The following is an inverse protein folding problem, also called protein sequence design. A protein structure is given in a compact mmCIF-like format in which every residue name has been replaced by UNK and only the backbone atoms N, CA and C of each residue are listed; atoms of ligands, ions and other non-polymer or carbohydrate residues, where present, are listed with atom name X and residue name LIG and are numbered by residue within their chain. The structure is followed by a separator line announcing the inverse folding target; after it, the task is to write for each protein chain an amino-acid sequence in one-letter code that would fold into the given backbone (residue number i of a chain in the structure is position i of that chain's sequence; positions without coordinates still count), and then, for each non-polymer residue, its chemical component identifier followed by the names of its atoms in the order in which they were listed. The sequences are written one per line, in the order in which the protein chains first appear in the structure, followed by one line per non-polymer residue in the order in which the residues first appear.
data_IF_932060593233
#
_entry.id   IF_932060593233
#
_cell.length_a   1.000
_cell.length_b   1.000
_cell.length_c   1.000
_cell.angle_alpha   90.00
_cell.angle_beta   90.00
_cell.angle_gamma   90.00
#
_symmetry.space_group_name_H-M   'P 1'
#
loop_
_entity.id
_entity.type
_entity.pdbx_description
1 polymer ?
#
# COMPACT_ATOMS: atom_id res chain seq x y z
N UNK A 1 9.95 -14.45 -6.69
CA UNK A 1 9.79 -13.61 -5.48
C UNK A 1 11.61 -13.76 -5.07
N UNK A 2 12.00 -12.61 -4.66
CA UNK A 2 13.26 -11.96 -4.67
C UNK A 2 13.70 -12.06 -3.63
N UNK A 3 14.83 -12.71 -2.57
CA UNK A 3 15.19 -11.99 -1.56
C UNK A 3 16.06 -11.03 -2.01
N UNK A 4 16.12 -10.06 -1.98
CA UNK A 4 17.02 -9.14 -2.26
C UNK A 4 16.46 -8.45 -3.62
N UNK A 5 15.00 -7.46 -3.93
CA UNK A 5 14.44 -7.43 -4.80
C UNK A 5 15.54 -6.27 -5.90
N UNK A 6 15.40 -6.25 -6.92
CA UNK A 6 16.33 -4.75 -7.67
C UNK A 6 15.35 -3.53 -7.51
N UNK A 7 14.54 -3.75 -6.61
CA UNK A 7 13.02 -2.52 -6.36
C UNK A 7 14.21 -1.54 -5.73
N UNK A 8 14.93 -0.59 -5.84
CA UNK A 8 15.24 0.29 -4.60
C UNK A 8 14.82 0.86 -3.78
N UNK A 9 13.43 0.82 -3.35
CA UNK A 9 12.50 1.03 -2.02
C UNK A 9 12.10 -0.16 -1.53
N UNK A 10 12.40 -1.24 -1.83
CA UNK A 10 12.12 -2.46 -0.87
C UNK A 10 13.22 -3.11 -0.81
N UNK A 11 13.44 -4.25 0.12
CA UNK A 11 14.22 -5.24 0.82
C UNK A 11 13.87 -6.52 -0.77
N UNK A 12 12.81 -6.65 -0.42
CA UNK A 12 12.12 -8.05 -0.40
C UNK A 12 10.86 -7.58 -1.68
N UNK A 13 10.32 -8.45 -2.17
CA UNK A 13 9.26 -8.58 -2.79
C UNK A 13 8.32 -9.94 -2.33
N UNK A 14 7.07 -9.75 -2.37
CA UNK A 14 6.37 -10.84 -2.08
C UNK A 14 4.84 -10.73 -2.67
N UNK A 15 4.70 -11.79 -3.41
CA UNK A 15 3.23 -12.29 -4.49
C UNK A 15 2.73 -13.36 -3.74
N UNK A 16 1.53 -13.14 -2.29
CA UNK A 16 0.82 -14.04 -1.89
C UNK A 16 -0.20 -15.01 -2.91
N UNK A 17 -0.37 -14.09 -4.03
CA UNK A 17 -0.94 -14.76 -5.09
C UNK A 17 -0.60 -13.80 -6.56
N UNK A 18 -1.23 -14.79 -7.65
CA UNK A 18 -0.63 -13.97 -9.10
C UNK A 18 -1.85 -13.95 -9.83
N UNK A 19 -2.04 -12.66 -10.73
CA UNK A 19 -2.85 -12.55 -12.02
C UNK A 19 -3.66 -11.22 -11.08
N UNK A 20 -4.27 -10.32 -12.78
CA UNK A 20 -4.55 -8.99 -12.32
C UNK A 20 -5.53 -8.78 -13.20
N UNK A 21 -6.36 -7.60 -13.09
CA UNK A 21 -7.18 -6.89 -14.20
C UNK A 21 -6.64 -5.96 -14.23
N UNK A 22 -6.85 -5.03 -15.65
CA UNK A 22 -6.95 -3.57 -16.18
C UNK A 22 -7.96 -2.31 -15.44
N UNK A 23 -7.59 -1.96 -14.63
CA UNK A 23 -8.48 -0.75 -13.96
C UNK A 23 -7.78 0.70 -14.24
N UNK A 24 -6.98 0.80 -15.01
CA UNK A 24 -6.19 2.11 -14.77
C UNK A 24 -5.08 2.82 -16.36
N UNK A 25 -5.59 3.22 -16.44
CA UNK A 25 -4.40 3.80 -17.60
C UNK A 25 -2.64 3.36 -17.52
N UNK A 26 -2.11 3.31 -16.28
CA UNK A 26 -0.97 2.83 -16.02
C UNK A 26 -1.22 1.20 -15.95
N UNK A 27 -1.99 0.44 -16.28
CA UNK A 27 -1.90 -1.06 -16.57
C UNK A 27 -1.75 -1.28 -18.03
N UNK A 28 -1.66 -0.34 -19.33
CA UNK A 28 -1.62 -0.77 -20.38
C UNK A 28 -0.21 -1.35 -20.65
N UNK A 29 0.56 -1.12 -20.19
CA UNK A 29 1.69 -1.74 -20.07
C UNK A 29 2.39 -2.59 -19.09
N UNK A 30 1.33 -3.10 -18.50
CA UNK A 30 2.12 -3.75 -17.03
C UNK A 30 2.83 -4.91 -17.59
N UNK A 31 4.06 -4.69 -16.90
CA UNK A 31 5.07 -5.58 -16.79
C UNK A 31 4.86 -7.12 -16.53
N UNK A 32 3.96 -6.61 -15.19
CA UNK A 32 3.56 -8.26 -14.50
C UNK A 32 2.27 -9.33 -15.43
N UNK A 33 1.40 -8.45 -16.23
CA UNK A 33 0.39 -9.08 -16.84
C UNK A 33 1.65 -9.57 -18.56
N UNK A 34 2.77 -8.91 -18.83
CA UNK A 34 3.91 -9.54 -19.41
C UNK A 34 4.50 -10.77 -18.67
N UNK A 35 4.70 -10.73 -17.62
CA UNK A 35 5.54 -11.79 -17.15
C UNK A 35 4.34 -13.08 -16.95
N UNK A 36 2.71 -12.72 -16.88
CA UNK A 36 2.34 -13.97 -16.76
C UNK A 36 1.94 -14.63 -18.13
N UNK A 37 1.86 -13.84 -19.41
CA UNK A 37 1.72 -14.37 -20.90
C UNK A 37 3.44 -15.19 -20.99
N UNK A 38 4.27 -14.56 -20.56
CA UNK A 38 5.36 -15.10 -20.85
C UNK A 38 5.39 -16.80 -19.83
N UNK A 39 4.97 -16.99 -18.38
CA UNK A 39 5.28 -17.80 -17.87
C UNK A 39 4.34 -18.51 -17.77
N UNK A 40 2.96 -18.28 -18.50
CA UNK A 40 1.75 -19.49 -18.79
C UNK A 40 1.51 -19.59 -17.50
N UNK A 41 1.79 -18.99 -16.62
CA UNK A 41 1.27 -19.79 -15.14
C UNK A 41 -0.24 -19.30 -14.59
N UNK A 42 -0.50 -18.11 -14.93
CA UNK A 42 -1.60 -17.17 -14.74
C UNK A 42 -2.32 -16.19 -16.13
N UNK A 43 -3.80 -16.94 -16.37
CA UNK A 43 -4.25 -15.77 -17.15
C UNK A 43 -4.80 -14.63 -16.39
N UNK A 44 -4.23 -13.31 -17.99
CA UNK A 44 -4.56 -12.06 -16.77
C UNK A 44 -6.07 -11.57 -17.17
N UNK A 45 -6.98 -10.94 -16.69
CA UNK A 45 -7.84 -10.10 -17.34
C UNK A 45 -9.29 -10.13 -16.23
N UNK A 46 -10.24 -9.77 -16.23
CA UNK A 46 -11.73 -9.64 -15.46
C UNK A 46 -12.07 -11.30 -15.17
N UNK A 47 -12.33 -11.92 -16.05
CA UNK A 47 -12.62 -13.55 -15.97
C UNK A 47 -11.94 -14.66 -16.11
N UNK A 48 -10.46 -13.88 -15.28
CA UNK A 48 -9.04 -15.14 -15.45
C UNK A 48 -9.13 -15.37 -13.98
N UNK A 49 -9.01 -16.16 -13.23
CA UNK A 49 -8.64 -16.57 -12.01
C UNK A 49 -7.68 -16.29 -11.63
N UNK A 50 -7.48 -16.17 -10.43
CA UNK A 50 -6.42 -15.16 -9.45
C UNK A 50 -5.50 -16.84 -8.87
N UNK A 51 -4.60 -17.03 -9.03
CA UNK A 51 -3.38 -18.29 -8.47
C UNK A 51 -2.97 -18.13 -7.29
N UNK A 52 -2.98 -18.28 -6.44
CA UNK A 52 -2.45 -18.61 -4.60
C UNK A 52 -0.82 -19.13 -4.64
N UNK A 53 -0.10 -18.49 -4.61
CA UNK A 53 1.51 -19.06 -4.93
C UNK A 53 1.67 -20.35 -3.66
N UNK A 54 3.19 -21.12 -3.38
CA UNK A 54 3.12 -22.16 -2.96
C UNK A 54 3.14 -21.98 -1.53
N UNK A 55 3.10 -22.97 -1.03
CA UNK A 55 3.47 -22.92 0.72
C UNK A 55 4.78 -22.19 1.27
N UNK A 56 5.69 -22.83 0.31
CA UNK A 56 7.11 -22.17 0.14
C UNK A 56 7.44 -21.10 0.13
N UNK A 57 6.71 -20.36 -0.84
CA UNK A 57 6.74 -18.74 -0.86
C UNK A 57 6.27 -18.26 0.17
N UNK A 58 4.84 -18.67 1.01
CA UNK A 58 4.40 -18.21 2.23
C UNK A 58 5.40 -18.25 3.92
N UNK A 59 5.83 -19.04 3.11
CA UNK A 59 6.75 -19.64 4.70
C UNK A 59 8.36 -18.24 4.69
N UNK A 60 8.42 -17.29 3.41
CA UNK A 60 9.76 -16.91 3.45
C UNK A 60 9.32 -15.08 4.25
N UNK A 61 8.52 -14.82 4.41
CA UNK A 61 8.21 -13.38 5.10
C UNK A 61 8.66 -14.09 6.28
N UNK A 62 8.55 -14.94 7.24
CA UNK A 62 8.62 -16.03 8.32
C UNK A 62 10.08 -15.90 8.68
N UNK A 63 10.80 -16.23 7.41
CA UNK A 63 12.46 -16.18 7.89
C UNK A 63 12.75 -15.08 7.52
N UNK A 64 12.29 -14.06 6.63
CA UNK A 64 12.97 -12.58 6.74
C UNK A 64 13.03 -12.12 7.88
N UNK A 65 11.55 -12.41 8.44
CA UNK A 65 11.56 -11.57 10.07
C UNK A 65 12.17 -12.05 10.85
N UNK A 66 12.42 -13.26 11.28
CA UNK A 66 13.53 -14.06 11.86
C UNK A 66 14.72 -13.15 11.79
N UNK A 67 15.56 -13.14 10.02
CA UNK A 67 16.75 -12.34 9.89
C UNK A 67 16.79 -11.10 10.37
N UNK A 68 15.59 -9.87 10.13
CA UNK A 68 15.50 -8.85 10.41
C UNK A 68 15.68 -8.26 11.99
N UNK A 69 14.71 -9.78 12.83
CA UNK A 69 14.56 -9.11 14.38
C UNK A 69 16.10 -9.69 15.12
N UNK A 70 17.02 -10.43 14.38
CA UNK A 70 17.73 -11.40 14.89
C UNK A 70 19.49 -9.86 14.93
N UNK A 71 19.33 -9.03 13.49
CA UNK A 71 20.26 -7.98 13.67
C UNK A 71 20.17 -6.46 13.67
N UNK A 72 18.85 -6.47 14.30
CA UNK A 72 18.04 -5.46 14.75
C UNK A 72 17.38 -4.41 13.60
N UNK A 73 17.40 -5.09 12.49
CA UNK A 73 16.34 -3.86 11.11
C UNK A 73 14.74 -4.16 11.01
N UNK A 74 14.45 -3.54 9.83
CA UNK A 74 13.46 -3.76 9.63
C UNK A 74 13.49 -3.77 8.00
N UNK A 75 13.17 -5.10 7.24
CA UNK A 75 13.11 -4.94 5.81
C UNK A 75 11.63 -4.56 5.11
N UNK A 76 11.74 -3.81 4.10
CA UNK A 76 10.40 -3.28 3.54
C UNK A 76 10.31 -4.60 2.94
N UNK A 77 9.10 -4.70 2.78
CA UNK A 77 8.35 -5.96 1.72
C UNK A 77 7.19 -5.32 0.78
N UNK A 78 7.52 -5.41 -0.45
CA UNK A 78 6.48 -5.06 -1.82
C UNK A 78 5.55 -6.20 -1.74
N UNK A 79 4.39 -6.05 -1.36
CA UNK A 79 3.54 -6.52 -1.37
C UNK A 79 2.00 -6.04 -2.88
N UNK A 80 1.91 -6.53 -3.35
CA UNK A 80 2.22 -7.32 -4.29
C UNK A 80 2.44 -7.08 -5.98
N UNK A 81 3.66 -7.44 -6.44
CA UNK A 81 4.28 -6.98 -7.43
C UNK A 81 3.59 -7.74 -8.63
N UNK A 82 2.86 -8.59 -8.93
CA UNK A 82 2.31 -9.51 -9.73
C UNK A 82 0.54 -9.88 -9.59
N UNK A 83 0.03 -8.78 -8.71
CA UNK A 83 -1.19 -8.92 -8.67
C UNK A 83 -1.35 -7.73 -7.77
N UNK A 84 -3.06 -7.27 -7.25
CA UNK A 84 -3.38 -6.12 -6.34
C UNK A 84 -4.02 -6.92 -4.85
N UNK A 85 -3.58 -6.10 -3.81
CA UNK A 85 -4.14 -6.82 -2.55
C UNK A 85 -5.52 -6.70 -2.37
N UNK A 86 -5.75 -5.78 -3.04
CA UNK A 86 -7.75 -5.39 -3.16
C UNK A 86 -8.03 -5.57 -4.44
N UNK A 87 -7.88 -6.67 -5.00
CA UNK A 87 -8.90 -7.38 -6.11
C UNK A 87 -9.76 -7.80 -5.97
N UNK A 88 -11.17 -7.49 -6.40
CA UNK A 88 -12.72 -7.96 -6.22
C UNK A 88 -12.16 -9.54 -6.07
N UNK A 89 -11.39 -10.03 -7.52
CA UNK A 89 -11.50 -11.57 -7.91
C UNK A 89 -10.55 -12.51 -6.65
N UNK A 90 -10.28 -11.93 -5.77
CA UNK A 90 -9.10 -12.68 -5.22
C UNK A 90 -10.21 -13.03 -3.62
N UNK A 91 -9.76 -14.06 -3.29
CA UNK A 91 -10.82 -14.95 -2.34
C UNK A 91 -10.87 -14.08 -1.00
N UNK A 92 -11.74 -13.83 0.07
CA UNK A 92 -11.24 -13.16 0.65
C UNK A 92 -10.64 -13.96 1.80
N UNK A 93 -10.27 -15.34 2.06
CA UNK A 93 -9.38 -16.20 3.17
C UNK A 93 -7.91 -15.98 2.46
N UNK A 94 -7.99 -16.13 1.52
CA UNK A 94 -6.36 -15.60 1.11
C UNK A 94 -6.03 -14.01 1.48
N UNK A 95 -6.86 -13.03 1.52
CA UNK A 95 -6.33 -11.49 2.22
C UNK A 95 -6.01 -11.52 3.51
N UNK A 96 -7.11 -12.61 4.28
CA UNK A 96 -7.19 -12.72 5.72
C UNK A 96 -5.83 -13.37 6.60
N UNK A 97 -5.54 -14.69 5.52
CA UNK A 97 -4.15 -15.40 5.54
C UNK A 97 -3.06 -14.63 5.45
N UNK A 98 -3.11 -13.51 4.72
CA UNK A 98 -2.21 -12.19 4.10
C UNK A 98 -1.74 -11.60 5.13
N UNK A 99 -3.09 -11.11 5.82
CA UNK A 99 -3.05 -10.17 6.94
C UNK A 99 -2.61 -11.00 8.69
N UNK A 100 -3.06 -12.28 8.24
CA UNK A 100 -2.77 -12.80 9.84
C UNK A 100 -0.84 -13.03 9.75
N UNK A 101 -0.17 -13.21 8.41
CA UNK A 101 1.02 -13.29 8.26
C UNK A 101 1.48 -11.91 8.29
N UNK A 102 1.37 -10.63 7.92
CA UNK A 102 1.61 -9.54 8.09
C UNK A 102 1.74 -9.24 9.61
N UNK A 103 0.75 -9.49 10.42
CA UNK A 103 0.76 -9.26 12.06
C UNK A 103 1.84 -10.56 12.38
N UNK A 104 2.03 -11.93 12.16
CA UNK A 104 2.76 -12.59 12.52
C UNK A 104 4.12 -12.07 12.11
N UNK A 105 4.73 -11.03 11.81
CA UNK A 105 5.83 -10.77 11.02
C UNK A 105 5.98 -9.08 11.50
N UNK A 106 6.44 -8.62 12.45
CA UNK A 106 6.34 -7.04 13.76
C UNK A 106 7.60 -6.65 13.09
N UNK A 107 8.72 -7.43 12.77
CA UNK A 107 9.97 -6.75 12.12
C UNK A 107 10.19 -6.61 10.53
N UNK A 108 9.13 -6.72 9.98
CA UNK A 108 8.50 -6.08 8.06
C UNK A 108 7.99 -5.26 8.16
N UNK A 109 8.28 -4.45 7.29
CA UNK A 109 7.51 -2.69 7.05
C UNK A 109 6.79 -3.56 6.00
N UNK A 110 5.67 -3.46 5.42
CA UNK A 110 4.84 -4.20 4.59
C UNK A 110 4.63 -3.08 4.13
N UNK A 111 4.85 -2.98 2.38
CA UNK A 111 4.32 -1.71 1.75
C UNK A 111 2.98 -2.26 0.45
N UNK A 112 2.03 -2.31 0.51
CA UNK A 112 0.64 -2.46 -0.19
C UNK A 112 0.66 -1.36 -1.03
N UNK A 113 0.68 -1.55 -2.48
CA UNK A 113 0.58 -0.96 -3.12
C UNK A 113 -0.63 -1.31 -4.00
N UNK A 114 -1.53 -0.59 -4.08
CA UNK A 114 -2.60 -0.82 -4.73
C UNK A 114 -3.13 0.12 -6.14
N UNK A 115 -4.11 0.09 -7.05
CA UNK A 115 -4.92 0.75 -8.01
C UNK A 115 -6.51 0.51 -8.02
N UNK A 116 -6.52 -0.26 -6.66
CA UNK A 116 -7.95 -0.26 -6.16
C UNK A 116 -8.05 0.19 -4.75
N UNK A 117 -7.75 1.55 -4.40
CA UNK A 117 -8.02 1.89 -3.44
C UNK A 117 -9.00 2.41 -2.44
N UNK A 118 -10.30 2.52 -3.67
CA UNK A 118 -11.93 2.30 -3.10
C UNK A 118 -12.18 1.19 -2.78
N UNK A 119 -11.76 -0.11 -2.81
CA UNK A 119 -11.68 -1.70 -1.90
C UNK A 119 -11.34 -1.51 -0.47
N UNK A 120 -10.21 -0.95 -0.69
CA UNK A 120 -9.37 -0.95 0.57
C UNK A 120 -10.23 -1.08 2.41
N UNK A 121 -10.72 0.28 2.34
CA UNK A 121 -11.69 0.24 3.20
C UNK A 121 -12.76 -0.80 3.68
N UNK A 122 -13.46 -1.65 2.67
CA UNK A 122 -14.01 -2.35 3.75
C UNK A 122 -13.22 -3.88 3.41
N UNK A 123 -12.28 -4.17 2.23
CA UNK A 123 -11.43 -5.58 2.65
C UNK A 123 -10.90 -5.19 3.99
N UNK A 124 -10.29 -4.41 3.97
CA UNK A 124 -9.55 -4.19 5.12
C UNK A 124 -10.18 -4.59 6.46
N UNK A 125 -11.48 -4.12 6.90
CA UNK A 125 -12.38 -4.06 7.45
C UNK A 125 -12.47 -5.56 8.22
N UNK A 126 -13.23 -6.45 6.21
CA UNK A 126 -13.44 -7.60 6.44
C UNK A 126 -12.22 -8.96 7.29
N UNK A 127 -11.36 -8.68 6.95
CA UNK A 127 -9.96 -8.66 7.17
C UNK A 127 -9.49 -9.14 8.46
N UNK A 128 -9.33 -7.75 9.03
CA UNK A 128 -8.60 -7.40 10.47
C UNK A 128 -9.89 -6.63 11.64
N UNK A 129 -10.99 -5.89 11.11
CA UNK A 129 -11.96 -5.67 11.81
C UNK A 129 -11.81 -4.11 11.83
N UNK A 130 -12.76 -3.66 12.99
CA UNK A 130 -12.46 -2.19 13.30
C UNK A 130 -11.17 -1.90 14.10
N UNK A 131 -10.48 -3.04 15.20
CA UNK A 131 -9.50 -2.78 15.73
C UNK A 131 -7.69 -2.86 14.76
N UNK A 132 -7.88 -2.20 13.30
CA UNK A 132 -7.01 -2.19 12.11
C UNK A 132 -5.94 -1.57 13.37
N UNK A 133 -6.33 -0.08 13.76
CA UNK A 133 -5.03 0.95 14.05
C UNK A 133 -5.21 0.75 15.81
N UNK A 134 -4.24 0.82 16.20
CA UNK A 134 -2.82 0.67 16.54
C UNK A 134 -1.98 -0.41 16.17
N UNK A 135 -2.34 -1.82 16.19
CA UNK A 135 -1.67 -2.61 16.20
C UNK A 135 -0.58 -3.39 15.08
N UNK A 136 -1.26 -2.89 13.94
CA UNK A 136 -0.43 -2.70 12.53
C UNK A 136 0.56 -1.90 12.13
N UNK A 137 1.09 -1.15 12.71
CA UNK A 137 2.37 -0.30 12.62
C UNK A 137 3.30 -0.73 11.66
N UNK A 138 3.50 -2.24 10.87
CA UNK A 138 4.13 -2.36 9.97
C UNK A 138 3.43 -2.51 8.79
N UNK A 139 2.24 -1.41 8.55
CA UNK A 139 1.18 -1.83 7.43
C UNK A 139 1.80 -0.34 7.02
N UNK A 140 2.05 -0.62 5.37
CA UNK A 140 2.04 1.00 4.44
C UNK A 140 1.08 1.15 3.29
N UNK A 141 0.58 1.55 3.42
CA UNK A 141 -0.38 1.87 2.37
C UNK A 141 -0.02 3.17 1.05
N UNK A 142 0.16 1.98 -0.11
CA UNK A 142 0.32 2.93 -0.71
C UNK A 142 -0.66 3.10 -2.40
N UNK A 143 -0.76 4.23 -3.14
CA UNK A 143 -1.83 4.12 -4.46
C UNK A 143 -0.63 4.14 -5.89
N UNK A 144 -0.75 3.93 -6.81
CA UNK A 144 0.03 4.76 -8.28
C UNK A 144 -1.15 5.25 -8.63
N UNK A 145 -1.17 6.35 -8.47
CA UNK A 145 -1.11 7.39 -9.90
C UNK A 145 -0.25 8.02 -10.93
N UNK A 146 -0.90 8.15 -11.98
CA UNK A 146 -0.55 7.99 -13.26
C UNK A 146 -0.81 9.93 -14.08
N UNK A 147 -2.12 10.02 -13.58
CA UNK A 147 -1.91 11.66 -14.36
C UNK A 147 -2.80 12.24 -12.96
N UNK A 148 -3.01 13.55 -13.37
CA UNK A 148 -4.02 14.23 -12.58
C UNK A 148 -5.29 13.83 -11.88
N UNK A 149 -6.03 12.82 -13.13
CA UNK A 149 -7.35 13.07 -12.51
C UNK A 149 -7.12 11.48 -11.44
N UNK A 150 -6.29 10.22 -11.69
CA UNK A 150 -6.38 9.56 -10.58
C UNK A 150 -5.91 10.20 -9.36
N UNK A 151 -4.77 11.51 -9.64
CA UNK A 151 -4.54 11.99 -8.20
C UNK A 151 -5.45 12.38 -7.18
N UNK A 152 -6.61 13.26 -7.84
CA UNK A 152 -7.39 13.40 -7.38
C UNK A 152 -8.48 13.11 -7.15
N UNK A 153 -8.86 11.97 -7.78
CA UNK A 153 -9.67 10.63 -6.97
C UNK A 153 -9.14 9.66 -6.31
N UNK A 154 -7.89 9.37 -6.28
CA UNK A 154 -7.81 8.48 -5.21
C UNK A 154 -6.34 8.79 -4.21
N UNK A 155 -6.31 9.88 -3.93
CA UNK A 155 -5.62 10.23 -2.77
C UNK A 155 -6.34 11.05 -1.86
N UNK A 156 -7.54 11.28 -2.22
CA UNK A 156 -8.30 11.47 -1.19
C UNK A 156 -9.06 10.53 -0.01
N UNK A 157 -8.96 9.33 -1.32
CA UNK A 157 -9.49 7.93 -0.42
C UNK A 157 -8.52 7.46 0.35
N UNK A 158 -7.08 7.50 -0.01
CA UNK A 158 -5.75 7.11 0.58
C UNK A 158 -5.41 7.94 2.06
N UNK A 159 -5.79 9.25 2.07
CA UNK A 159 -5.78 10.13 3.03
C UNK A 159 -6.81 9.75 4.26
N UNK A 160 -7.82 8.89 3.66
CA UNK A 160 -9.15 8.80 4.31
C UNK A 160 -8.62 7.41 5.14
N UNK A 161 -7.95 6.64 4.55
CA UNK A 161 -7.26 5.59 5.57
C UNK A 161 -6.75 5.21 6.50
N UNK A 162 -6.46 5.62 7.50
CA UNK A 162 -5.48 5.59 8.95
C UNK A 162 -4.57 4.22 8.50
N UNK A 163 -3.28 4.84 8.17
CA UNK A 163 -2.46 3.88 8.25
C UNK A 163 -0.92 4.54 8.83
N UNK A 164 0.12 4.00 9.06
CA UNK A 164 1.55 4.13 9.76
C UNK A 164 2.03 5.26 8.88
N UNK A 165 1.85 4.39 7.46
CA UNK A 165 2.84 5.31 6.71
C UNK A 165 1.60 5.06 5.47
N UNK A 166 1.54 6.33 4.40
CA UNK A 166 0.84 6.56 3.09
C UNK A 166 2.42 6.69 1.98
N UNK A 167 2.31 6.14 1.09
CA UNK A 167 3.34 6.77 -0.19
C UNK A 167 2.43 6.54 -1.46
N UNK A 168 3.12 6.94 -2.06
CA UNK A 168 2.62 7.18 -3.90
C UNK A 168 3.78 6.65 -4.58
N UNK A 169 2.86 5.85 -5.58
CA UNK A 169 3.91 5.29 -6.67
C UNK A 169 3.90 5.94 -7.90
N UNK A 170 4.06 7.10 -8.85
CA UNK A 170 3.96 7.61 -9.77
C UNK A 170 4.51 7.36 -11.38
N UNK A 171 4.09 5.79 -11.20
CA UNK A 171 5.01 4.79 -11.96
C UNK A 171 3.89 3.94 -12.82
N UNK A 172 3.58 4.17 -14.03
CA UNK A 172 4.16 5.15 -15.22
C UNK A 172 3.79 6.85 -14.81
N UNK A 173 4.60 8.06 -15.14
CA UNK A 173 3.96 9.17 -15.36
C UNK A 173 3.26 9.29 -16.42
N UNK A 174 1.88 9.49 -16.93
CA UNK A 174 1.41 9.80 -17.95
C UNK A 174 0.82 11.33 -18.82
N UNK A 175 1.65 12.01 -17.06
CA UNK A 175 1.17 13.43 -17.56
C UNK A 175 1.54 14.28 -16.66
N UNK A 176 1.56 15.65 -16.26
CA UNK A 176 2.05 16.49 -15.53
C UNK A 176 1.30 16.09 -14.14
N UNK A 177 1.21 15.98 -12.76
CA UNK A 177 0.98 15.99 -11.48
C UNK A 177 1.07 16.89 -10.30
N UNK A 178 0.36 17.76 -10.01
CA UNK A 178 0.05 18.58 -9.08
C UNK A 178 -0.57 17.74 -7.47
N UNK A 179 -0.02 17.76 -6.73
CA UNK A 179 -0.18 16.93 -5.37
C UNK A 179 0.07 18.27 -4.27
N UNK A 180 0.12 19.27 -4.63
CA UNK A 180 0.57 20.30 -3.59
C UNK A 180 -0.70 20.84 -2.62
N UNK A 181 -1.84 20.41 -3.05
CA UNK A 181 -2.85 20.72 -2.03
C UNK A 181 -2.83 19.50 -0.98
N UNK A 182 -2.13 18.16 -1.49
CA UNK A 182 -2.14 17.00 0.02
C UNK A 182 -0.98 17.19 0.08
N UNK A 183 -0.37 17.87 0.48
CA UNK A 183 0.79 17.91 1.25
C UNK A 183 1.03 18.78 2.23
N UNK A 184 0.06 19.64 2.16
CA UNK A 184 -0.64 20.40 3.67
C UNK A 184 -0.48 19.88 4.62
N UNK A 185 0.36 20.05 5.95
CA UNK A 185 -0.16 19.47 7.05
C UNK A 185 -1.87 19.46 7.16
N UNK A 186 -1.88 18.23 7.44
CA UNK A 186 -3.60 18.05 7.21
C UNK A 186 -4.11 17.89 9.08
N UNK A 187 -4.17 19.21 9.54
CA UNK A 187 -4.65 18.85 11.06
C UNK A 187 -6.43 18.79 10.98
N UNK A 188 -6.48 17.52 11.25
CA UNK A 188 -8.26 16.56 11.58
C UNK A 188 -8.94 17.26 12.61
N UNK A 189 -8.32 17.79 13.41
CA UNK A 189 -8.46 18.20 14.46
C UNK A 189 -8.64 19.71 15.39
N UNK A 190 -8.49 20.56 14.72
CA UNK A 190 -8.49 21.88 14.94
C UNK A 190 -10.40 22.41 15.39
N UNK A 191 -10.45 22.28 16.86
CA UNK A 191 -11.30 22.70 17.30
C UNK A 191 -12.12 23.84 17.23
N UNK A 192 -11.46 24.48 16.68
CA UNK A 192 -11.13 26.57 16.63
C UNK A 192 -11.77 26.79 14.76
N UNK A 193 -11.63 25.71 13.85
CA UNK A 193 -11.49 26.24 12.21
C UNK A 193 -9.70 26.82 11.78
N UNK A 194 -9.63 27.04 11.15
CA UNK A 194 -8.77 27.60 10.41
C UNK A 194 -8.84 28.81 10.45
N UNK A 195 -8.46 30.16 11.41
CA UNK A 195 -9.18 31.26 11.07
C UNK A 195 -7.47 32.10 10.54
N UNK A 196 -7.87 32.49 9.50
CA UNK A 196 -7.04 33.76 8.44
C UNK A 196 -6.27 34.08 9.40
N UNK A 197 -4.82 34.11 9.46
CA UNK A 197 -4.03 34.87 10.56
C UNK A 197 -3.13 34.46 11.21
N UNK A 198 -2.98 32.77 11.50
CA UNK A 198 -1.83 32.48 12.04
C UNK A 198 -0.66 32.39 11.42
N UNK A 199 0.43 32.96 12.28
CA UNK A 199 1.52 32.85 10.91
C UNK A 199 2.27 31.36 10.96
N UNK A 200 2.30 31.57 9.53
CA UNK A 200 2.89 29.61 8.74
C UNK A 200 4.05 29.68 9.55
N UNK A 201 5.08 29.76 9.93
CA UNK A 201 6.62 30.54 10.35
C UNK A 201 7.25 28.86 10.60
N UNK A 202 6.42 27.90 11.42
CA UNK A 202 6.31 27.14 12.64
C UNK A 202 6.03 25.57 12.27
N UNK A 203 5.02 25.94 11.22
CA UNK A 203 3.74 24.45 10.91
C UNK A 203 2.78 23.84 11.98
N UNK A 204 2.39 24.36 13.27
CA UNK A 204 2.00 24.64 14.22
C UNK A 204 0.70 25.37 14.74
N UNK A 205 -0.19 24.71 15.16
CA UNK A 205 -1.16 25.29 15.36
C UNK A 205 -1.25 25.76 16.93
N UNK A 206 -0.86 27.38 17.29
CA UNK A 206 -0.97 27.82 18.35
C UNK A 206 -1.83 27.27 19.75
N UNK A 207 -2.78 26.64 19.33
CA UNK A 207 -3.57 26.08 20.29
C UNK A 207 -3.50 24.36 20.43
N UNK A 208 -2.91 24.22 19.16
CA UNK A 208 -2.64 22.19 18.87
C UNK A 208 -1.33 21.78 19.77
N UNK A 209 -0.81 23.12 20.68
CA UNK A 209 0.67 22.84 20.92
C UNK A 209 0.93 21.32 21.93
N UNK A 210 1.50 20.62 20.61
CA UNK A 210 1.77 18.92 21.46
C UNK A 210 1.41 17.88 20.88
N UNK A 211 0.97 17.69 19.55
CA UNK A 211 0.89 17.40 18.66
C UNK A 211 1.75 17.37 17.23
N UNK A 212 3.06 16.17 17.27
CA UNK A 212 3.82 16.43 15.92
C UNK A 212 2.76 16.12 14.94
N UNK A 213 2.88 16.49 13.42
CA UNK A 213 2.13 15.82 12.35
C UNK A 213 3.12 15.20 11.74
N UNK A 214 2.20 14.06 11.52
CA UNK A 214 3.17 12.88 11.25
C UNK A 214 3.30 13.24 8.86
N UNK A 215 4.51 13.63 8.67
CA UNK A 215 4.11 13.67 6.95
C UNK A 215 4.44 12.55 6.49
N UNK A 216 3.32 13.62 5.16
CA UNK A 216 3.08 12.18 4.57
C UNK A 216 4.16 11.53 3.35
#
# INVERSE_FOLDING_TARGET
MSKNTKIEWADHTFNPWVGCTKVSPACDHCYAEGWAKRSGMVQWGPNADRRRTSENNWRQPLKWNAEAGRIGVRYRVFCSSLADVFDNAVPTEWRKDLFTLIAATPHLDWLLLTKRIGNAPLMLLECIGTSFFPDHGNIWIGITVCNQIEAGRDIPKLLAIRSKKRFLSVEPLLGEINISEYLRPYYPYCPTGFQQGASMELGYCATCAGHEADPI
#
